data_IF_969738242178
#
_entry.id   IF_969738242178
#
_cell.length_a   1.000
_cell.length_b   1.000
_cell.length_c   1.000
_cell.angle_alpha   90.00
_cell.angle_beta   90.00
_cell.angle_gamma   90.00
#
_symmetry.space_group_name_H-M   'P 1'
#
loop_
_entity.id
_entity.type
_entity.pdbx_description
1 polymer ?
#
# COMPACT_ATOMS: atom_id res chain seq x y z
N UNK A 1 -9.31 1.25 5.53
CA UNK A 1 -10.11 0.70 4.01
C UNK A 1 -8.43 -0.23 4.11
N UNK A 2 -8.96 -1.47 3.73
CA UNK A 2 -8.28 -2.68 3.74
C UNK A 2 -8.09 -3.02 2.31
N UNK A 3 -7.27 -3.32 1.77
CA UNK A 3 -6.89 -4.44 0.01
C UNK A 3 -6.57 -6.02 0.64
N UNK A 4 -6.73 -6.52 0.39
CA UNK A 4 -5.83 -7.89 0.22
C UNK A 4 -5.90 -8.76 -1.08
N UNK A 5 -4.45 -9.30 -1.47
CA UNK A 5 -4.62 -9.77 -3.09
C UNK A 5 -3.63 -11.16 -2.74
N UNK A 6 -3.84 -12.21 -3.26
CA UNK A 6 -3.62 -13.38 -2.71
C UNK A 6 -2.28 -13.68 -3.65
N UNK A 7 -2.07 -13.48 -5.05
CA UNK A 7 -0.89 -13.78 -5.86
C UNK A 7 -0.69 -12.45 -6.87
N UNK A 8 0.07 -12.79 -7.62
CA UNK A 8 0.45 -11.82 -8.81
C UNK A 8 -0.83 -10.34 -8.60
N UNK A 9 -0.78 -9.51 -8.29
CA UNK A 9 -1.85 -8.37 -8.23
C UNK A 9 -1.41 -7.23 -8.35
N UNK A 10 -2.27 -6.29 -9.46
CA UNK A 10 -1.80 -4.88 -9.74
C UNK A 10 -2.64 -3.55 -8.56
N UNK A 11 -2.82 -3.24 -7.80
CA UNK A 11 -3.00 -2.68 -6.89
C UNK A 11 -3.16 -0.69 -7.26
N UNK A 12 -4.20 -0.29 -7.99
CA UNK A 12 -4.22 1.04 -8.29
C UNK A 12 -5.41 1.65 -7.59
N UNK A 13 -5.18 2.97 -6.81
CA UNK A 13 -5.70 3.17 -5.95
C UNK A 13 -5.59 4.91 -6.24
N UNK A 14 -6.31 5.96 -6.09
CA UNK A 14 -6.25 7.21 -6.18
C UNK A 14 -7.34 8.24 -5.52
N UNK A 15 -6.89 9.33 -4.78
CA UNK A 15 -7.78 10.27 -4.08
C UNK A 15 -8.39 9.61 -2.97
N UNK A 16 -7.29 8.68 -1.97
CA UNK A 16 -8.45 8.53 -0.97
C UNK A 16 -7.90 9.17 0.12
N UNK A 17 -8.78 9.55 0.96
CA UNK A 17 -8.84 9.95 2.29
C UNK A 17 -9.73 8.56 3.66
N UNK A 18 -8.63 8.25 4.35
CA UNK A 18 -9.33 7.59 5.31
C UNK A 18 -8.49 7.49 6.67
N UNK A 19 -8.68 7.33 7.58
CA UNK A 19 -7.80 7.26 8.96
C UNK A 19 -6.83 5.76 9.04
N UNK A 20 -7.04 4.98 8.46
CA UNK A 20 -6.12 3.66 8.51
C UNK A 20 -6.44 3.02 6.97
N UNK A 21 -5.13 3.25 6.27
CA UNK A 21 -4.83 2.50 5.05
C UNK A 21 -4.30 1.08 5.18
N UNK A 22 -4.52 -0.15 4.71
CA UNK A 22 -3.98 -1.27 5.15
C UNK A 22 -3.85 -2.30 3.72
N UNK A 23 -2.71 -2.11 3.02
CA UNK A 23 -2.10 -2.98 1.83
C UNK A 23 -1.41 -4.48 2.19
N UNK A 24 -2.04 -4.97 1.87
CA UNK A 24 -1.19 -6.67 1.96
C UNK A 24 -1.35 -7.46 0.67
N UNK A 25 -0.18 -7.56 -0.03
CA UNK A 25 -0.12 -8.16 -1.48
C UNK A 25 1.20 -9.45 -1.02
N UNK A 26 1.13 -10.33 -1.98
CA UNK A 26 2.27 -11.61 -1.76
C UNK A 26 3.09 -11.11 -2.92
N UNK A 27 2.67 -10.40 -4.28
CA UNK A 27 3.63 -10.40 -5.36
C UNK A 27 2.84 -9.69 -6.42
N UNK A 28 3.52 -8.56 -7.09
CA UNK A 28 3.40 -7.60 -8.23
C UNK A 28 3.87 -6.00 -7.73
N UNK A 29 2.92 -5.11 -8.04
CA UNK A 29 2.84 -3.89 -8.16
C UNK A 29 2.09 -3.16 -7.19
N UNK A 30 2.24 -2.33 -6.20
CA UNK A 30 1.43 -1.34 -5.48
C UNK A 30 1.42 0.02 -6.31
N UNK A 31 0.21 0.87 -6.71
CA UNK A 31 0.30 2.23 -7.22
C UNK A 31 -0.90 2.79 -6.44
N UNK A 32 -0.08 3.58 -5.39
CA UNK A 32 -1.15 4.82 -4.63
C UNK A 32 -0.99 6.19 -4.98
N UNK A 33 -1.73 6.95 -5.43
CA UNK A 33 -2.10 8.42 -5.98
C UNK A 33 -2.44 8.98 -4.77
N UNK A 34 -2.13 10.20 -4.31
CA UNK A 34 -3.11 11.47 -3.96
C UNK A 34 -3.78 10.57 -2.63
N UNK A 35 -3.06 10.06 -1.31
CA UNK A 35 -3.66 9.08 -0.54
C UNK A 35 -3.59 10.40 1.03
N UNK A 36 -4.01 10.38 1.71
CA UNK A 36 -4.40 10.91 2.98
C UNK A 36 -4.95 9.93 4.40
N UNK A 37 -3.71 9.65 4.88
CA UNK A 37 -4.56 8.85 6.00
C UNK A 37 -3.21 8.73 6.94
N UNK A 38 -4.12 8.77 8.23
CA UNK A 38 -3.59 8.94 9.69
C UNK A 38 -2.21 7.67 9.66
N UNK A 39 -2.78 6.47 9.31
CA UNK A 39 -2.06 5.37 9.54
C UNK A 39 -2.32 4.60 8.25
N UNK A 40 -1.12 4.58 7.45
CA UNK A 40 -0.39 3.78 6.28
C UNK A 40 0.52 2.62 6.39
N UNK A 41 -0.47 1.25 5.43
CA UNK A 41 0.54 0.00 6.36
C UNK A 41 0.80 -1.39 5.16
N UNK A 42 1.65 -0.56 4.68
CA UNK A 42 2.38 -1.90 3.43
C UNK A 42 2.31 -3.13 3.86
N UNK A 43 2.47 -4.68 3.43
CA UNK A 43 2.85 -5.62 3.63
C UNK A 43 2.82 -6.34 2.48
N UNK A 44 4.36 -6.23 1.67
CA UNK A 44 4.45 -7.15 0.60
C UNK A 44 5.28 -8.12 0.71
N UNK A 45 5.55 -9.25 0.18
CA UNK A 45 6.31 -10.28 0.26
C UNK A 45 7.70 -10.25 -1.28
N UNK A 46 7.26 -9.81 -2.25
CA UNK A 46 8.13 -9.50 -3.25
C UNK A 46 7.57 -8.64 -4.17
N UNK A 47 8.46 -7.46 -5.12
CA UNK A 47 7.94 -6.82 -6.07
C UNK A 47 7.67 -5.30 -5.31
N UNK A 48 7.17 -4.02 -6.22
CA UNK A 48 7.32 -2.64 -5.99
C UNK A 48 5.94 -2.26 -5.38
N UNK A 49 6.55 -1.46 -4.80
CA UNK A 49 5.66 -0.82 -4.22
C UNK A 49 6.27 1.02 -4.80
N UNK A 50 4.78 1.61 -5.35
CA UNK A 50 5.12 2.91 -5.81
C UNK A 50 3.87 3.86 -5.29
N UNK A 51 4.46 5.29 -4.71
CA UNK A 51 3.37 6.08 -3.95
C UNK A 51 3.68 7.57 -5.40
N UNK A 52 2.46 7.97 -5.72
CA UNK A 52 2.92 9.25 -6.84
C UNK A 52 1.52 10.39 -6.68
N UNK A 53 2.12 11.44 -6.58
CA UNK A 53 1.29 12.53 -6.26
C UNK A 53 1.70 12.80 -4.46
N UNK A 54 0.68 13.53 -3.66
CA UNK A 54 1.10 13.86 -2.66
C UNK A 54 0.41 12.71 -1.64
N UNK A 55 1.53 12.49 -1.16
CA UNK A 55 1.43 11.19 0.35
C UNK A 55 1.45 12.29 1.96
N UNK A 56 -0.01 11.94 2.44
CA UNK A 56 0.47 12.51 3.45
C UNK A 56 -0.07 11.62 4.78
N UNK A 57 0.24 11.75 5.76
CA UNK A 57 0.08 10.08 6.61
C UNK A 57 0.96 10.95 8.28
N UNK A 58 0.26 10.57 9.22
CA UNK A 58 1.07 10.91 10.74
C UNK A 58 1.48 9.79 10.64
N UNK A 59 1.42 8.35 10.54
CA UNK A 59 2.57 7.17 10.45
C UNK A 59 2.25 6.29 9.20
N UNK A 60 3.55 6.10 8.69
CA UNK A 60 3.71 4.88 7.60
C UNK A 60 4.65 3.91 7.78
N UNK A 61 3.91 2.71 7.72
CA UNK A 61 4.75 1.31 7.54
C UNK A 61 4.97 0.82 6.92
N UNK A 62 5.77 0.05 6.51
CA UNK A 62 6.43 -0.62 4.65
C UNK A 62 7.20 -1.42 5.63
N UNK A 63 6.51 -3.12 5.31
CA UNK A 63 7.40 -4.21 5.36
C UNK A 63 7.05 -5.21 3.82
N UNK A 64 9.23 -5.22 2.94
CA UNK A 64 9.03 -6.16 1.96
C UNK A 64 9.96 -6.94 2.47
N UNK A 65 9.74 -8.07 1.51
CA UNK A 65 10.30 -9.51 1.61
C UNK A 65 10.36 -10.31 2.91
N UNK A 66 8.77 -10.00 3.30
CA UNK A 66 8.36 -11.04 4.21
C UNK A 66 8.43 -12.48 3.87
N UNK A 67 8.80 -13.17 2.64
CA UNK A 67 9.30 -14.58 2.30
C UNK A 67 10.55 -14.85 1.93
N UNK A 68 11.62 -14.61 2.88
CA UNK A 68 12.79 -14.52 2.67
C UNK A 68 13.23 -15.98 3.25
#
# INVERSE_FOLDING_TARGET
VQVTTSDEASVHLSNLEAEEFVIKTQKGAVNVGNLKADNIKVETASGDVETVGRLQATNIELKTGLNG
#
